data_IF_237325864754
#
_entry.id   IF_237325864754
#
_cell.length_a   1.000
_cell.length_b   1.000
_cell.length_c   1.000
_cell.angle_alpha   90.00
_cell.angle_beta   90.00
_cell.angle_gamma   90.00
#
_symmetry.space_group_name_H-M   'P 1'
#
loop_
_entity.id
_entity.type
_entity.pdbx_description
1 polymer ?
#
# COMPACT_ATOMS: atom_id res chain seq x y z
N UNK A 1 8.24 -13.71 -2.83
CA UNK A 1 8.67 -13.83 -1.52
C UNK A 1 9.34 -14.63 -0.97
N UNK A 2 8.86 -15.70 -1.65
CA UNK A 2 10.03 -17.51 -1.42
C UNK A 2 11.58 -17.34 -1.32
N UNK A 3 12.15 -16.58 -2.57
CA UNK A 3 13.31 -16.45 -3.12
C UNK A 3 14.24 -15.52 -2.15
N UNK A 4 13.33 -14.73 -1.33
CA UNK A 4 14.21 -13.76 -0.42
C UNK A 4 14.08 -14.07 1.16
N UNK A 5 13.25 -15.30 1.05
CA UNK A 5 13.05 -15.50 2.38
C UNK A 5 11.68 -14.29 3.27
N UNK A 6 11.17 -13.51 2.88
CA UNK A 6 9.93 -12.86 3.11
C UNK A 6 8.69 -14.00 3.79
N UNK A 7 8.65 -13.43 4.73
CA UNK A 7 7.50 -14.42 5.66
C UNK A 7 6.12 -13.10 6.23
N UNK A 8 6.22 -12.10 6.27
CA UNK A 8 5.53 -11.03 6.35
C UNK A 8 5.58 -9.80 5.06
N UNK A 9 3.97 -9.63 5.15
CA UNK A 9 3.44 -8.43 4.06
C UNK A 9 2.68 -7.52 5.15
N UNK A 10 2.96 -6.23 4.44
CA UNK A 10 2.34 -4.85 5.01
C UNK A 10 1.50 -4.49 3.70
N UNK A 11 0.23 -4.58 4.19
CA UNK A 11 -0.85 -4.20 2.94
C UNK A 11 -1.35 -2.59 3.55
N UNK A 12 -0.58 -1.81 2.90
CA UNK A 12 -0.52 -0.03 3.48
C UNK A 12 -1.57 0.49 2.82
N UNK A 13 -2.46 -0.10 3.21
CA UNK A 13 -4.18 0.54 2.88
C UNK A 13 -4.77 0.48 1.31
N UNK A 14 -5.92 0.67 1.20
CA UNK A 14 -6.59 1.03 -0.25
C UNK A 14 -6.77 -0.42 -0.59
N UNK A 15 -6.83 -1.61 0.24
CA UNK A 15 -6.84 -2.97 -0.28
C UNK A 15 -8.10 -3.15 -1.04
N UNK A 16 -9.60 -2.25 -0.74
CA UNK A 16 -10.55 -2.01 -1.24
C UNK A 16 -10.85 -1.12 -2.06
N UNK A 17 -11.42 -0.94 -3.14
CA UNK A 17 -11.87 0.30 -3.68
C UNK A 17 -12.95 1.04 -2.86
N UNK A 18 -14.25 0.42 -2.83
CA UNK A 18 -15.43 0.58 -2.41
C UNK A 18 -15.67 1.91 -2.49
N UNK A 19 -15.99 2.39 -4.09
CA UNK A 19 -16.58 3.06 -4.99
C UNK A 19 -17.63 2.98 -4.66
N UNK A 20 -18.59 2.33 -4.52
CA UNK A 20 -20.22 2.10 -4.00
C UNK A 20 -20.72 2.71 -3.04
N UNK A 21 -19.64 3.23 -2.41
CA UNK A 21 -19.36 3.86 -0.54
C UNK A 21 -18.64 5.52 -1.46
N UNK A 22 -18.53 5.51 -2.13
CA UNK A 22 -17.66 7.08 -3.12
C UNK A 22 -18.54 8.10 -2.81
N UNK A 23 -18.12 9.32 -2.41
CA UNK A 23 -18.89 10.82 -2.09
C UNK A 23 -18.76 10.90 -3.74
N UNK A 24 -18.24 10.59 -4.60
CA UNK A 24 -17.55 11.16 -5.85
C UNK A 24 -17.96 10.42 -7.20
N UNK A 25 -18.63 11.24 -8.31
CA UNK A 25 -19.87 10.96 -9.45
C UNK A 25 -19.15 9.59 -9.63
N UNK A 26 -19.95 8.40 -10.19
CA UNK A 26 -18.82 7.50 -10.79
C UNK A 26 -19.21 7.65 -12.27
N UNK A 27 -17.92 7.15 -13.05
CA UNK A 27 -17.86 7.66 -14.91
C UNK A 27 -18.64 5.81 -14.92
N UNK A 28 -18.39 4.84 -14.39
CA UNK A 28 -18.33 3.71 -14.79
C UNK A 28 -19.11 3.08 -13.38
N UNK A 29 -20.29 2.03 -13.50
CA UNK A 29 -20.61 1.43 -12.83
C UNK A 29 -19.81 1.08 -11.57
N UNK A 30 -20.04 1.55 -10.54
CA UNK A 30 -19.26 1.61 -9.05
C UNK A 30 -19.55 -1.07 -8.83
N UNK A 31 -18.55 -1.19 -8.87
CA UNK A 31 -18.30 -2.47 -8.29
C UNK A 31 -18.82 -2.49 -7.18
N UNK A 32 -19.69 -3.80 -6.78
CA UNK A 32 -20.67 -4.24 -5.76
C UNK A 32 -19.83 -4.66 -5.15
N UNK A 33 -20.10 -4.07 -3.41
CA UNK A 33 -19.36 -4.56 -2.38
C UNK A 33 -19.47 -6.41 -2.32
N UNK A 34 -19.93 -6.90 -3.00
CA UNK A 34 -19.67 -8.27 -2.92
C UNK A 34 -18.71 -8.98 -3.92
N UNK A 35 -18.93 -8.62 -4.77
CA UNK A 35 -17.85 -8.94 -5.59
C UNK A 35 -16.28 -8.50 -5.24
N UNK A 36 -15.87 -6.96 -4.41
CA UNK A 36 -14.76 -6.87 -3.76
C UNK A 36 -14.48 -8.07 -2.48
N UNK A 37 -15.11 -8.05 -2.05
CA UNK A 37 -15.19 -9.06 -0.77
C UNK A 37 -14.99 -10.70 -1.18
N UNK A 38 -15.61 -10.75 -2.21
CA UNK A 38 -15.41 -12.56 -2.99
C UNK A 38 -13.87 -12.24 -3.70
N UNK A 39 -13.34 -11.31 -4.13
CA UNK A 39 -12.08 -11.25 -4.92
C UNK A 39 -11.16 -10.74 -4.10
N UNK A 40 -11.45 -10.46 -2.63
CA UNK A 40 -10.28 -10.32 -1.24
C UNK A 40 -10.03 -11.30 -1.03
N UNK A 41 -11.29 -12.09 -0.78
CA UNK A 41 -10.95 -13.92 -0.03
C UNK A 41 -10.02 -13.96 -0.88
N UNK A 42 -10.11 -14.27 -2.19
CA UNK A 42 -9.16 -15.26 -2.92
C UNK A 42 -7.76 -14.57 -3.27
N UNK A 43 -7.55 -13.35 -2.91
CA UNK A 43 -6.76 -12.45 -2.77
C UNK A 43 -5.86 -12.62 -1.62
N UNK A 44 -6.49 -12.82 -0.37
CA UNK A 44 -5.91 -13.01 1.17
C UNK A 44 -5.46 -14.71 1.75
N UNK A 45 -6.66 -15.34 0.66
CA UNK A 45 -6.50 -17.07 0.69
C UNK A 45 -4.97 -16.89 0.16
N UNK A 46 -4.64 -16.96 -1.41
CA UNK A 46 -3.11 -17.22 -2.39
C UNK A 46 -2.20 -16.14 -1.36
N UNK A 47 -2.24 -15.26 -0.76
CA UNK A 47 -1.15 -14.43 -0.36
C UNK A 47 -0.62 -15.11 1.32
N UNK A 48 -2.01 -15.92 1.85
CA UNK A 48 -1.69 -16.80 3.39
C UNK A 48 -0.65 -17.86 2.73
N UNK A 49 -0.73 -18.39 1.10
CA UNK A 49 0.14 -19.33 1.02
C UNK A 49 1.47 -19.29 1.42
N UNK A 50 1.98 -17.66 1.00
CA UNK A 50 3.19 -17.59 0.28
C UNK A 50 3.50 -16.53 2.27
N UNK A 51 2.82 -16.00 3.12
CA UNK A 51 3.41 -15.47 4.08
C UNK A 51 2.90 -15.72 5.37
N UNK A 52 2.89 -15.59 6.58
CA UNK A 52 3.08 -16.41 7.41
C UNK A 52 2.42 -15.18 8.70
N UNK A 53 2.69 -13.87 8.25
CA UNK A 53 2.02 -12.56 8.99
C UNK A 53 1.46 -11.37 7.54
N UNK A 54 0.22 -11.37 7.43
CA UNK A 54 -0.32 -10.58 6.49
C UNK A 54 -1.05 -9.31 7.82
N UNK A 55 -0.36 -8.19 7.66
CA UNK A 55 -1.00 -6.58 8.03
C UNK A 55 -1.65 -5.85 7.32
N UNK A 56 -2.79 -5.36 7.57
CA UNK A 56 -3.32 -4.39 6.89
C UNK A 56 -3.29 -2.92 7.74
N UNK A 57 -3.10 -1.86 6.92
CA UNK A 57 -3.15 -0.53 7.55
C UNK A 57 -4.49 0.08 6.91
N UNK A 58 -5.39 0.94 7.36
CA UNK A 58 -6.36 1.57 6.97
C UNK A 58 -5.69 2.60 5.63
N UNK A 59 -6.58 2.47 4.73
CA UNK A 59 -5.99 3.68 3.92
C UNK A 59 -7.61 4.25 3.60
N UNK A 60 -7.65 5.26 2.92
CA UNK A 60 -8.72 6.27 3.02
C UNK A 60 -10.27 5.52 2.27
N UNK A 61 -9.71 4.59 1.21
CA UNK A 61 -10.91 3.90 0.50
C UNK A 61 -11.45 3.40 1.58
N UNK A 62 -10.32 2.46 2.58
CA UNK A 62 -10.78 1.27 3.54
C UNK A 62 -12.29 1.58 4.26
N UNK A 63 -11.81 3.10 4.29
CA UNK A 63 -12.45 3.43 5.42
C UNK A 63 -13.68 4.07 5.27
N UNK A 64 -14.32 3.85 3.77
CA UNK A 64 -15.54 4.18 3.02
C UNK A 64 -17.00 3.93 3.72
N UNK A 65 -16.67 2.21 3.73
CA UNK A 65 -17.54 1.55 4.61
C UNK A 65 -17.84 1.97 6.21
N UNK A 66 -16.46 1.94 7.00
CA UNK A 66 -16.70 2.71 8.36
C UNK A 66 -17.53 4.02 8.54
N UNK A 67 -17.59 5.49 7.28
CA UNK A 67 -17.84 6.05 7.35
C UNK A 67 -19.64 5.94 6.63
N UNK A 68 -19.83 5.51 5.42
CA UNK A 68 -20.73 4.95 5.85
C UNK A 68 -22.03 4.39 6.30
N UNK A 69 -21.75 3.60 7.48
CA UNK A 69 -22.27 2.49 8.39
C UNK A 69 -22.43 3.77 9.91
N UNK A 70 -21.46 5.12 9.79
CA UNK A 70 -21.35 6.01 11.13
C UNK A 70 -20.94 5.31 11.79
N UNK A 71 -19.66 4.45 11.96
CA UNK A 71 -18.95 3.71 12.91
C UNK A 71 -19.42 2.60 12.87
N UNK A 72 -20.32 2.04 13.04
CA UNK A 72 -20.63 0.58 13.19
C UNK A 72 -20.58 -0.67 12.56
N UNK A 73 -19.49 -0.53 11.55
CA UNK A 73 -18.15 -1.23 11.26
C UNK A 73 -17.06 -0.83 11.69
N UNK A 74 -16.40 -1.74 12.08
CA UNK A 74 -14.83 -1.29 12.40
C UNK A 74 -14.04 -2.21 11.45
N UNK A 75 -12.90 -1.44 11.67
CA UNK A 75 -12.04 -2.57 10.76
C UNK A 75 -11.95 -4.21 10.85
N UNK A 76 -11.41 -4.67 11.84
CA UNK A 76 -11.95 -6.15 12.37
C UNK A 76 -13.29 -6.80 11.68
N UNK A 77 -14.49 -6.14 11.46
CA UNK A 77 -15.89 -6.32 11.11
C UNK A 77 -15.78 -6.49 9.30
N UNK A 78 -14.73 -5.56 8.67
CA UNK A 78 -14.71 -5.58 7.57
C UNK A 78 -13.57 -6.29 7.14
N UNK A 79 -12.39 -6.72 7.44
CA UNK A 79 -11.42 -7.63 7.40
C UNK A 79 -11.85 -9.05 7.47
N UNK A 80 -13.04 -9.16 8.75
CA UNK A 80 -13.05 -10.43 9.43
C UNK A 80 -14.43 -10.89 8.00
N UNK A 81 -14.99 -10.48 7.28
CA UNK A 81 -15.43 -10.43 6.29
C UNK A 81 -14.59 -11.41 4.61
N UNK A 82 -13.38 -11.15 5.01
CA UNK A 82 -13.02 -12.01 3.85
C UNK A 82 -11.48 -12.68 4.64
N UNK A 83 -11.40 -12.71 6.09
CA UNK A 83 -10.36 -13.80 6.44
C UNK A 83 -10.83 -14.32 7.69
N UNK A 84 -11.00 -15.04 8.40
CA UNK A 84 -10.65 -15.38 9.88
C UNK A 84 -9.50 -16.37 10.31
N UNK A 85 -8.58 -15.91 9.33
CA UNK A 85 -7.01 -16.45 9.47
C UNK A 85 -6.43 -15.70 11.08
N UNK A 86 -5.91 -16.48 11.58
CA UNK A 86 -4.85 -15.70 12.79
C UNK A 86 -3.56 -15.01 12.78
N UNK A 87 -3.55 -15.20 10.95
CA UNK A 87 -2.04 -14.88 10.62
C UNK A 87 -2.65 -13.46 9.91
N UNK A 88 -3.64 -13.18 10.18
CA UNK A 88 -4.55 -11.89 9.44
C UNK A 88 -4.45 -11.05 10.29
N UNK A 89 -4.10 -10.02 10.67
CA UNK A 89 -4.02 -9.04 11.77
C UNK A 89 -4.47 -7.15 10.86
N UNK A 90 -5.20 -6.80 11.23
CA UNK A 90 -5.44 -4.93 11.26
C UNK A 90 -5.28 -4.45 11.41
N UNK A 91 -5.09 -3.13 11.50
CA UNK A 91 -4.55 -1.97 12.40
C UNK A 91 -5.95 -1.19 11.92
N UNK A 92 -6.13 -0.08 12.64
CA UNK A 92 -7.11 0.68 12.83
C UNK A 92 -6.18 2.10 12.67
N UNK A 93 -5.19 1.85 12.55
CA UNK A 93 -4.03 3.12 12.10
C UNK A 93 -3.75 3.08 10.35
N UNK A 94 -3.92 4.10 9.55
CA UNK A 94 -3.12 4.49 8.18
C UNK A 94 -1.70 4.27 8.39
N UNK A 95 -0.88 3.52 9.50
CA UNK A 95 0.50 3.50 9.49
C UNK A 95 0.69 2.78 10.77
N UNK A 96 2.45 1.87 10.10
CA UNK A 96 2.78 1.55 11.91
C UNK A 96 4.64 1.80 11.20
N UNK A 97 5.43 1.30 12.45
CA UNK A 97 6.56 1.13 12.77
C UNK A 97 7.16 0.20 12.94
N UNK A 98 8.44 -0.20 12.04
CA UNK A 98 9.18 -0.85 11.51
C UNK A 98 10.22 -0.79 12.37
N UNK A 99 10.90 -1.20 13.22
CA UNK A 99 12.33 -0.99 13.71
C UNK A 99 13.40 -1.55 13.23
N UNK A 100 14.44 -1.17 13.08
CA UNK A 100 15.92 -1.52 12.32
C UNK A 100 16.27 -2.20 13.21
N UNK A 101 16.62 -3.26 13.35
CA UNK A 101 17.69 -4.13 13.80
C UNK A 101 19.29 -3.91 13.82
N UNK A 102 19.06 -2.99 12.95
CA UNK A 102 20.65 -2.71 13.30
C UNK A 102 20.79 -1.23 13.55
N UNK A 103 22.24 -1.05 15.06
CA UNK A 103 22.03 -0.33 16.07
C UNK A 103 21.97 1.06 15.70
N UNK A 104 22.30 1.69 14.51
CA UNK A 104 22.83 3.08 13.53
C UNK A 104 21.63 3.04 12.82
N UNK A 105 20.77 2.28 12.42
CA UNK A 105 19.54 2.50 11.56
C UNK A 105 18.31 3.13 12.08
N UNK A 106 18.16 3.96 11.40
CA UNK A 106 16.72 4.78 11.89
C UNK A 106 15.42 3.69 11.69
N UNK A 107 14.41 3.65 12.33
CA UNK A 107 13.15 2.98 11.88
C UNK A 107 12.84 3.69 11.19
N UNK A 108 11.48 2.64 9.88
CA UNK A 108 10.95 2.81 8.91
C UNK A 108 9.40 3.05 9.74
N UNK A 109 9.21 3.92 9.00
CA UNK A 109 7.17 4.46 9.48
C UNK A 109 6.68 4.14 7.91
N UNK A 110 5.95 3.09 8.10
CA UNK A 110 4.92 2.71 6.51
C UNK A 110 3.84 3.16 6.85
N UNK A 111 3.58 4.13 6.02
CA UNK A 111 2.08 5.37 6.29
C UNK A 111 1.27 5.28 5.18
N UNK A 112 -0.22 4.69 4.71
CA UNK A 112 -0.54 5.66 4.15
C UNK A 112 -1.16 7.24 4.82
N UNK A 113 -0.38 7.71 3.33
CA UNK A 113 -0.88 9.29 3.96
C UNK A 113 -2.44 10.11 3.44
N UNK A 114 -2.86 10.84 4.19
CA UNK A 114 -4.10 11.80 3.67
C UNK A 114 -3.81 13.00 3.03
N UNK A 115 -2.45 13.12 2.88
CA UNK A 115 -1.60 14.28 1.68
C UNK A 115 -1.58 13.67 0.34
N UNK A 116 -2.11 14.12 -0.83
CA UNK A 116 -1.01 14.05 -2.27
C UNK A 116 -0.19 15.32 -2.65
N UNK A 117 0.76 14.78 -3.51
CA UNK A 117 1.48 15.93 -4.18
C UNK A 117 1.31 15.08 -5.83
N UNK A 118 1.78 15.66 -6.48
CA UNK A 118 2.04 15.34 -7.79
C UNK A 118 3.64 15.43 -8.08
N UNK A 119 4.49 16.09 -7.08
CA UNK A 119 5.97 16.04 -7.13
C UNK A 119 6.35 14.52 -6.08
N UNK A 120 7.05 13.81 -6.87
CA UNK A 120 7.42 12.67 -6.25
C UNK A 120 8.05 12.71 -4.94
N UNK A 121 8.29 11.77 -3.96
CA UNK A 121 8.65 12.21 -2.64
C UNK A 121 8.13 13.34 -2.04
N UNK A 122 7.18 14.23 -1.74
CA UNK A 122 7.21 15.82 -1.47
C UNK A 122 6.55 15.33 -0.15
N UNK A 123 5.69 14.37 -0.17
CA UNK A 123 4.98 14.09 0.83
C UNK A 123 5.39 12.70 2.06
N UNK A 124 6.51 12.13 1.22
CA UNK A 124 7.46 11.30 2.20
C UNK A 124 8.38 11.82 3.06
N UNK A 125 8.74 13.16 2.23
CA UNK A 125 9.98 14.03 2.63
C UNK A 125 9.74 14.61 3.63
N UNK A 126 7.90 15.27 3.98
CA UNK A 126 7.11 16.39 4.71
C UNK A 126 7.49 15.05 6.18
N UNK A 127 6.69 13.81 5.67
CA UNK A 127 6.68 13.20 7.06
C UNK A 127 8.16 12.97 7.90
N UNK A 128 9.39 12.44 6.61
CA UNK A 128 10.49 12.09 7.72
C UNK A 128 10.89 13.08 8.42
N UNK A 129 10.86 14.23 7.98
CA UNK A 129 10.91 15.64 8.68
C UNK A 129 10.60 15.52 10.34
N UNK A 130 8.99 15.23 9.80
CA UNK A 130 7.80 15.69 10.82
C UNK A 130 8.33 14.34 12.04
N UNK A 131 8.37 13.04 11.66
CA UNK A 131 8.50 11.69 12.44
C UNK A 131 10.03 11.58 12.51
N UNK A 132 11.27 12.05 12.27
CA UNK A 132 12.31 12.03 12.35
C UNK A 132 12.70 10.47 11.76
N UNK A 133 12.11 9.59 11.04
CA UNK A 133 12.10 8.00 10.70
C UNK A 133 12.35 8.38 9.13
N UNK A 134 13.27 7.05 8.93
CA UNK A 134 12.58 6.70 7.46
C UNK A 134 11.21 6.61 6.95
N UNK A 135 10.84 6.87 6.02
CA UNK A 135 9.52 6.64 5.80
C UNK A 135 9.08 5.58 4.04
N UNK A 136 8.33 5.26 4.22
CA UNK A 136 7.76 4.14 2.70
C UNK A 136 6.12 4.79 3.14
N UNK A 137 6.01 5.59 1.90
CA UNK A 137 4.69 6.43 1.92
C UNK A 137 3.61 5.57 0.62
N UNK A 138 2.65 5.52 0.84
CA UNK A 138 1.76 5.45 -0.09
C UNK A 138 0.32 6.68 -0.17
N UNK A 139 -1.00 6.02 -1.06
CA UNK A 139 -1.38 7.33 -1.70
C UNK A 139 -1.64 7.53 -2.89
N UNK A 140 -0.18 8.34 -2.79
CA UNK A 140 0.46 8.92 -4.20
C UNK A 140 0.59 7.97 -5.32
N UNK A 141 0.47 6.40 -5.52
CA UNK A 141 0.86 5.60 -6.45
C UNK A 141 2.08 6.16 -7.41
N UNK A 142 2.84 6.94 -6.89
CA UNK A 142 4.13 7.14 -7.45
C UNK A 142 5.19 6.23 -7.23
N UNK A 143 6.09 5.67 -7.95
CA UNK A 143 7.29 4.82 -7.05
C UNK A 143 8.20 5.36 -7.02
N UNK A 144 8.97 6.23 -6.22
CA UNK A 144 10.09 6.51 -6.27
C UNK A 144 10.97 6.45 -4.42
N UNK A 145 12.41 6.88 -4.78
CA UNK A 145 13.26 6.43 -3.73
C UNK A 145 14.26 7.82 -3.85
N UNK A 146 14.67 8.14 -2.68
CA UNK A 146 15.58 8.94 -2.13
C UNK A 146 15.75 9.46 -1.15
N UNK A 147 16.57 10.85 -0.50
CA UNK A 147 16.83 11.07 1.03
C UNK A 147 16.00 12.73 1.11
N UNK A 148 15.34 12.27 2.25
CA UNK A 148 15.04 13.65 2.43
C UNK A 148 15.67 15.08 2.26
N UNK A 149 15.15 16.19 2.50
CA UNK A 149 16.24 17.59 1.92
C UNK A 149 17.01 17.72 2.56
N UNK A 150 17.45 17.22 3.68
CA UNK A 150 18.49 17.72 4.61
C UNK A 150 19.34 16.17 5.10
N UNK A 151 19.33 15.15 3.50
CA UNK A 151 19.89 13.92 3.76
C UNK A 151 20.00 12.76 4.95
N UNK A 152 19.57 12.58 5.96
CA UNK A 152 19.59 12.20 7.37
C UNK A 152 18.55 10.66 6.91
N UNK A 153 17.47 11.17 6.29
CA UNK A 153 16.48 9.92 5.92
C UNK A 153 16.08 9.10 4.74
N UNK A 154 15.98 7.76 4.44
CA UNK A 154 15.80 7.55 3.37
C UNK A 154 13.63 7.74 3.41
N UNK A 155 13.61 8.04 2.48
CA UNK A 155 11.80 8.58 2.11
C UNK A 155 11.58 7.73 0.35
N UNK A 156 10.80 6.94 0.67
CA UNK A 156 9.97 6.32 -0.44
C UNK A 156 8.46 6.37 -0.58
N UNK A 157 8.70 6.67 -2.16
CA UNK A 157 6.82 6.84 -2.50
C UNK A 157 6.47 5.32 -2.86
N UNK A 158 5.67 3.93 -2.61
CA UNK A 158 5.28 2.66 -3.04
C UNK A 158 5.03 2.29 -3.88
N UNK A 159 4.79 3.20 -5.07
CA UNK A 159 3.60 2.79 -5.98
C UNK A 159 2.54 2.06 -5.74
N UNK A 160 1.89 1.61 -6.53
CA UNK A 160 0.49 0.97 -6.32
C UNK A 160 0.74 -0.51 -6.95
N UNK A 161 -0.40 -1.14 -7.03
CA UNK A 161 -0.64 -2.78 -7.37
C UNK A 161 -2.22 -2.35 -8.36
N UNK A 162 -2.12 -1.14 -8.28
CA UNK A 162 -3.37 -1.29 -9.16
C UNK A 162 -3.40 -0.80 -10.87
N UNK A 163 -4.39 -1.19 -11.67
CA UNK A 163 -4.34 -0.81 -13.29
C UNK A 163 -5.12 0.34 -12.85
N UNK A 164 -4.25 1.21 -13.40
CA UNK A 164 -4.45 2.96 -13.69
C UNK A 164 -6.12 2.90 -14.54
N UNK A 165 -6.27 2.01 -15.42
CA UNK A 165 -7.11 2.37 -16.53
C UNK A 165 -8.15 2.20 -16.17
N UNK A 166 -8.28 1.17 -14.57
CA UNK A 166 -9.66 0.87 -14.14
C UNK A 166 -10.41 2.20 -13.01
N UNK A 167 -9.71 2.91 -12.73
CA UNK A 167 -9.91 4.04 -12.51
C UNK A 167 -10.82 4.65 -12.59
N UNK A 168 -12.15 4.97 -12.04
CA UNK A 168 -13.02 5.82 -12.44
C UNK A 168 -12.37 7.50 -12.37
N UNK A 169 -11.45 8.15 -11.58
CA UNK A 169 -11.05 9.20 -11.31
C UNK A 169 -9.63 9.51 -12.08
N UNK A 170 -9.44 8.62 -12.82
CA UNK A 170 -8.38 8.78 -13.71
C UNK A 170 -8.52 8.97 -14.63
N UNK A 171 -9.55 8.13 -14.84
CA UNK A 171 -10.46 8.37 -16.61
C UNK A 171 -11.32 9.74 -16.92
N UNK A 172 -11.49 10.92 -15.26
CA UNK A 172 -11.74 11.74 -15.58
C UNK A 172 -11.38 13.37 -15.81
N UNK A 173 -9.64 12.59 -15.52
CA UNK A 173 -9.16 13.83 -15.14
C UNK A 173 -7.57 13.35 -15.64
N UNK A 174 -7.10 13.96 -16.89
CA UNK A 174 -5.42 13.36 -17.55
C UNK A 174 -5.06 14.20 -16.48
N UNK A 175 -5.08 15.23 -16.51
CA UNK A 175 -3.65 15.90 -15.63
C UNK A 175 -3.66 15.80 -14.48
N UNK A 176 -4.11 14.77 -13.41
CA UNK A 176 -4.12 14.16 -12.23
C UNK A 176 -3.43 13.30 -11.74
N UNK A 177 -3.30 12.32 -12.84
CA UNK A 177 -2.22 11.24 -12.75
C UNK A 177 -1.12 10.76 -13.38
N UNK A 178 -0.47 11.80 -14.11
CA UNK A 178 0.70 11.36 -14.51
C UNK A 178 2.11 10.48 -13.33
N UNK A 179 1.96 9.26 -13.70
CA UNK A 179 3.47 9.19 -13.00
C UNK A 179 2.61 8.27 -12.03
N UNK A 180 1.93 7.29 -12.28
CA UNK A 180 1.27 6.04 -11.57
C UNK A 180 2.11 4.94 -11.70
N UNK A 181 3.09 4.33 -11.01
CA UNK A 181 3.93 3.03 -11.37
C UNK A 181 3.27 1.92 -10.34
N UNK A 182 2.92 0.66 -10.81
CA UNK A 182 3.41 -0.02 -10.53
C UNK A 182 4.40 -0.68 -9.61
N UNK A 183 3.98 -0.89 -8.65
CA UNK A 183 5.68 -1.54 -8.23
C UNK A 183 5.17 -1.88 -6.39
N UNK A 184 6.21 -2.20 -5.67
CA UNK A 184 6.24 -2.37 -4.20
C UNK A 184 7.88 -2.30 -3.78
N UNK A 185 7.78 -2.68 -2.15
CA UNK A 185 8.73 -2.03 -1.48
C UNK A 185 9.34 -3.42 -0.55
N UNK A 186 10.72 -3.92 -0.84
CA UNK A 186 10.91 -5.00 0.45
C UNK A 186 11.89 -4.41 1.06
N UNK A 187 11.57 -4.88 2.38
CA UNK A 187 12.22 -4.29 3.88
C UNK A 187 12.99 -5.33 4.14
N UNK A 188 14.42 -5.53 4.27
CA UNK A 188 14.58 -6.85 4.59
C UNK A 188 16.32 -6.16 5.18
N UNK A 189 16.39 -6.79 6.69
CA UNK A 189 17.68 -6.58 7.81
C UNK A 189 18.05 -4.68 7.80
N UNK A 190 16.66 -3.71 8.21
CA UNK A 190 17.04 -2.15 8.01
C UNK A 190 16.99 -1.68 6.82
N UNK A 191 17.40 -2.71 5.08
CA UNK A 191 17.35 -1.81 3.67
C UNK A 191 16.53 -2.04 2.95
N UNK A 192 15.68 -0.85 2.73
CA UNK A 192 14.33 -0.86 1.91
C UNK A 192 15.20 -1.29 0.27
N UNK A 193 14.52 -2.17 -0.51
CA UNK A 193 14.80 -2.20 -1.95
C UNK A 193 13.21 -2.12 -3.10
N UNK A 194 13.43 -1.37 -4.05
CA UNK A 194 11.74 -0.80 -4.70
C UNK A 194 11.92 -1.71 -5.65
N UNK A 195 10.77 -2.52 -6.18
CA UNK A 195 10.51 -3.19 -7.32
C UNK A 195 9.45 -2.56 -8.26
N UNK A 196 9.58 -1.88 -8.99
CA UNK A 196 8.70 -1.28 -10.20
C UNK A 196 8.64 -2.05 -11.45
N UNK A 197 7.38 -1.84 -12.09
CA UNK A 197 7.20 -2.55 -13.41
C UNK A 197 7.49 -0.73 -14.43
N UNK A 198 8.65 -1.26 -15.07
CA UNK A 198 9.48 -0.50 -16.04
C UNK A 198 9.05 -0.80 -17.22
N UNK A 199 9.23 -0.25 -18.57
CA UNK A 199 9.55 -0.57 -19.83
C UNK A 199 10.61 -1.93 -19.90
N UNK A 200 11.52 -1.54 -19.27
CA UNK A 200 12.96 -2.16 -19.51
C UNK A 200 13.02 -3.71 -18.25
N UNK A 201 12.08 -3.48 -17.15
CA UNK A 201 11.91 -4.58 -16.07
C UNK A 201 11.42 -5.67 -16.54
N UNK A 202 12.67 -6.80 -16.54
CA UNK A 202 12.96 -7.92 -16.57
C UNK A 202 12.18 -8.82 -15.63
N UNK A 203 10.72 -9.29 -15.00
CA UNK A 203 10.05 -9.84 -14.16
C UNK A 203 10.49 -11.36 -13.93
N UNK A 204 10.93 -11.90 -14.40
CA UNK A 204 11.01 -13.23 -14.85
C UNK A 204 12.87 -13.05 -14.76
N UNK A 205 13.49 -12.22 -14.49
CA UNK A 205 15.03 -12.23 -14.23
C UNK A 205 14.92 -11.97 -12.92
N UNK A 206 13.81 -11.36 -11.88
CA UNK A 206 13.27 -10.99 -10.97
C UNK A 206 12.71 -12.38 -10.01
N UNK A 207 12.00 -12.61 -10.72
CA UNK A 207 11.14 -14.16 -10.00
C UNK A 207 11.79 -15.34 -10.70
N UNK A 208 12.64 -15.08 -11.60
CA UNK A 208 13.28 -16.75 -11.73
C UNK A 208 13.57 -17.45 -10.30
N UNK A 209 13.02 -18.50 -10.08
CA UNK A 209 13.75 -19.34 -9.79
C UNK A 209 15.13 -20.20 -10.50
N UNK A 210 16.34 -19.93 -10.71
CA UNK A 210 16.97 -20.87 -11.70
C UNK A 210 16.55 -22.01 -10.51
N UNK A 211 16.11 -23.24 -10.95
CA UNK A 211 16.31 -24.57 -10.34
C UNK A 211 17.50 -25.18 -10.98
#
# INVERSE_FOLDING_TARGET
>A
AKKYGIKKLIIAGDFFTLDIASKYQQVVPAIQWEMERKAGRLVVAELLEWFDDLRFLMGNHDRRLQRLTDGQLDENDIFGMISSSDKVHVSNWGHCVVENKNKDGYPWRITHSSNYSINQLTVADALSNKFQMNIISHHEHHLAQGWDRYKRFVVINNGCLVDQNKLAYVMLDDNKMSGMTLGFVMLQNGVATTFGKYPYTDWNEITDDKE
#
